data_IF_368865516552
#
_entry.id   IF_368865516552
#
_cell.length_a   1.000
_cell.length_b   1.000
_cell.length_c   1.000
_cell.angle_alpha   90.00
_cell.angle_beta   90.00
_cell.angle_gamma   90.00
#
_symmetry.space_group_name_H-M   'P 1'
#
loop_
_entity.id
_entity.type
_entity.pdbx_description
1 polymer ?
#
# COMPACT_ATOMS: atom_id res chain seq x y z
N UNK A 1 -2.04 14.61 -2.31
CA UNK A 1 -2.02 13.75 -2.82
C UNK A 1 -2.18 12.60 -1.39
N UNK A 2 -3.34 12.27 -0.80
CA UNK A 2 -3.99 11.35 0.39
C UNK A 2 -4.32 10.41 -0.08
N UNK A 3 -4.09 9.66 -0.87
CA UNK A 3 -5.38 8.73 -1.57
C UNK A 3 -5.16 7.04 -1.31
N UNK A 4 -3.74 6.64 -1.38
CA UNK A 4 -3.28 5.30 -1.54
C UNK A 4 -3.43 4.76 0.04
N UNK A 5 -2.85 5.68 0.68
CA UNK A 5 -3.00 5.11 2.56
C UNK A 5 -4.45 4.82 2.81
N UNK A 6 -5.39 5.56 2.50
CA UNK A 6 -7.05 5.88 2.71
C UNK A 6 -7.39 4.57 1.61
N UNK A 7 -7.01 4.50 1.12
CA UNK A 7 -7.74 3.39 0.02
C UNK A 7 -6.79 1.91 0.41
N UNK A 8 -5.78 1.72 0.90
CA UNK A 8 -5.35 0.23 1.22
C UNK A 8 -5.68 -0.09 2.91
N UNK A 9 -5.72 1.21 3.70
CA UNK A 9 -6.63 1.31 4.81
C UNK A 9 -8.34 0.46 4.62
N UNK A 10 -8.69 1.00 3.57
CA UNK A 10 -10.30 1.00 3.36
C UNK A 10 -10.39 -0.39 3.07
N UNK A 11 -9.21 -0.99 1.87
CA UNK A 11 -9.59 -2.44 1.28
C UNK A 11 -8.91 -3.43 2.45
N UNK A 12 -8.05 -3.10 3.48
CA UNK A 12 -8.41 -3.82 4.50
C UNK A 12 -9.58 -4.04 5.08
N UNK A 13 -10.29 -2.47 5.29
CA UNK A 13 -11.82 -2.17 6.12
C UNK A 13 -12.85 -3.76 5.04
N UNK A 14 -12.65 -3.41 4.31
CA UNK A 14 -13.77 -4.22 2.77
C UNK A 14 -13.49 -5.67 2.93
N UNK A 15 -12.65 -6.09 2.69
CA UNK A 15 -11.97 -7.48 3.28
C UNK A 15 -12.66 -8.32 4.74
N UNK A 16 -12.56 -7.62 5.56
CA UNK A 16 -12.41 -8.07 7.08
C UNK A 16 -14.06 -7.86 7.25
N UNK A 17 -15.05 -6.91 6.64
CA UNK A 17 -16.35 -6.59 6.43
C UNK A 17 -17.30 -6.27 5.75
N UNK A 18 -17.22 -7.82 4.71
CA UNK A 18 -17.74 -7.73 3.34
C UNK A 18 -19.48 -7.27 3.36
N UNK A 19 -19.89 -6.18 3.20
CA UNK A 19 -21.12 -5.32 3.31
C UNK A 19 -22.32 -6.18 4.46
N UNK A 20 -22.40 -6.73 4.83
CA UNK A 20 -23.52 -7.04 5.38
C UNK A 20 -23.61 -7.34 7.14
N UNK A 21 -23.15 -6.28 7.36
CA UNK A 21 -23.94 -5.44 8.85
C UNK A 21 -23.18 -4.13 8.45
N UNK A 22 -24.65 -3.61 8.15
CA UNK A 22 -24.98 -2.08 8.24
C UNK A 22 -25.54 -1.85 9.51
N UNK A 23 -24.49 -1.04 10.55
CA UNK A 23 -25.32 -0.01 11.41
C UNK A 23 -23.88 0.12 12.73
N UNK A 24 -22.65 0.14 11.88
CA UNK A 24 -21.60 1.02 13.12
C UNK A 24 -20.31 1.11 12.79
N UNK A 25 -20.19 1.06 10.98
CA UNK A 25 -19.02 1.04 10.17
C UNK A 25 -18.03 2.35 10.55
N UNK A 26 -18.10 3.56 10.78
CA UNK A 26 -16.38 4.08 10.89
C UNK A 26 -15.94 4.28 12.63
N UNK A 27 -16.76 3.66 13.39
CA UNK A 27 -15.81 3.95 15.08
C UNK A 27 -15.35 2.34 14.80
N UNK A 28 -15.93 1.25 14.01
CA UNK A 28 -15.46 -0.07 13.79
C UNK A 28 -14.19 -0.53 13.06
N UNK A 29 -13.75 0.69 12.10
CA UNK A 29 -12.67 0.47 11.41
C UNK A 29 -11.39 1.10 12.09
N UNK A 30 -11.65 2.48 12.78
CA UNK A 30 -10.81 3.40 13.26
C UNK A 30 -10.49 2.37 14.48
N UNK A 31 -11.19 1.50 15.41
CA UNK A 31 -10.65 0.72 16.34
C UNK A 31 -10.17 -0.61 15.92
N UNK A 32 -10.47 -0.97 14.77
CA UNK A 32 -9.55 -1.88 14.23
C UNK A 32 -8.46 -1.41 13.84
N UNK A 33 -8.07 -0.67 12.77
CA UNK A 33 -6.87 -0.01 12.62
C UNK A 33 -6.07 0.42 14.09
N UNK A 34 -6.80 1.00 15.15
CA UNK A 34 -6.23 1.19 16.20
C UNK A 34 -5.92 -0.11 16.98
N UNK A 35 -6.72 -1.42 16.91
CA UNK A 35 -5.94 -2.39 17.69
C UNK A 35 -4.92 -3.23 17.05
N UNK A 36 -4.84 -3.14 15.70
CA UNK A 36 -3.66 -3.45 14.94
C UNK A 36 -2.91 -2.76 15.02
N UNK A 37 -2.19 -1.38 15.20
CA UNK A 37 -1.61 -0.67 15.76
C UNK A 37 -1.28 -0.45 17.15
N UNK A 38 -2.26 -0.85 18.05
CA UNK A 38 -1.57 -1.47 19.57
C UNK A 38 -0.82 -2.94 19.76
N UNK A 39 -1.74 -3.51 18.73
CA UNK A 39 -0.70 -4.86 18.97
C UNK A 39 0.75 -4.96 17.96
N UNK A 40 0.49 -4.00 16.77
CA UNK A 40 1.74 -3.72 16.26
C UNK A 40 1.98 -2.37 15.96
N UNK A 41 3.24 -1.90 17.05
CA UNK A 41 3.07 -0.07 17.07
C UNK A 41 3.69 0.38 15.79
N UNK A 42 4.62 -0.65 14.61
CA UNK A 42 4.64 -0.13 13.76
C UNK A 42 4.26 -0.45 12.62
N UNK A 43 3.11 -0.63 12.68
CA UNK A 43 1.64 -1.17 11.70
C UNK A 43 1.68 0.52 11.00
N UNK A 44 1.41 1.51 11.90
CA UNK A 44 0.96 2.48 11.01
C UNK A 44 2.52 3.25 10.06
N UNK A 45 3.28 3.19 10.58
CA UNK A 45 4.51 3.42 9.95
C UNK A 45 4.59 2.70 8.71
N UNK A 46 4.71 1.69 9.09
CA UNK A 46 4.71 0.48 7.34
C UNK A 46 3.86 0.75 6.75
N UNK A 47 2.76 1.33 6.82
CA UNK A 47 1.70 1.94 5.92
C UNK A 47 2.52 3.06 5.24
N UNK A 48 2.46 4.24 6.20
CA UNK A 48 3.03 5.34 5.77
C UNK A 48 4.59 5.21 4.62
N UNK A 49 5.75 3.95 5.10
CA UNK A 49 6.61 3.75 4.24
C UNK A 49 6.24 3.36 2.98
N UNK A 50 5.43 2.53 2.98
CA UNK A 50 4.82 2.04 2.03
C UNK A 50 4.87 3.28 1.12
N UNK A 51 3.22 4.21 1.51
CA UNK A 51 3.17 5.28 0.49
C UNK A 51 4.47 5.72 0.11
N UNK A 52 5.17 5.80 0.64
CA UNK A 52 6.02 6.95 0.43
C UNK A 52 7.15 6.09 -0.22
N UNK A 53 7.16 4.99 0.00
CA UNK A 53 8.73 4.36 -0.78
C UNK A 53 7.78 4.33 -2.57
N UNK A 54 6.01 3.59 -2.69
CA UNK A 54 5.28 3.69 -3.91
C UNK A 54 5.09 5.00 -4.91
N UNK A 55 5.03 6.13 -4.01
CA UNK A 55 5.06 7.22 -4.85
C UNK A 55 6.60 7.71 -5.21
N UNK A 56 7.80 7.15 -4.61
CA UNK A 56 9.08 7.33 -4.93
C UNK A 56 9.50 6.94 -6.09
N UNK A 57 8.79 5.29 -6.20
CA UNK A 57 9.08 4.74 -7.33
C UNK A 57 8.23 5.12 -8.41
N UNK A 58 7.16 5.53 -8.30
CA UNK A 58 6.10 6.39 -9.32
C UNK A 58 6.80 7.49 -10.23
N UNK A 59 7.91 8.28 -9.34
CA UNK A 59 8.62 9.59 -9.60
C UNK A 59 9.62 9.04 -10.44
N UNK A 60 10.55 7.82 -9.68
CA UNK A 60 11.70 7.42 -10.75
C UNK A 60 10.88 7.31 -12.21
N UNK A 61 9.69 6.21 -12.24
CA UNK A 61 9.48 5.39 -13.66
C UNK A 61 8.81 6.79 -14.59
N UNK A 62 8.72 8.13 -13.82
CA UNK A 62 8.03 8.84 -14.39
C UNK A 62 9.67 9.94 -14.97
N UNK A 63 10.53 10.09 -14.63
CA UNK A 63 11.63 10.82 -14.62
C UNK A 63 12.21 10.17 -15.87
N UNK A 64 11.85 10.60 -16.74
CA UNK A 64 12.57 10.22 -18.45
C UNK A 64 14.06 11.02 -18.35
N UNK A 65 14.31 12.62 -17.87
CA UNK A 65 15.33 12.60 -18.15
C UNK A 65 16.93 11.99 -17.55
N UNK A 66 16.44 11.66 -15.81
CA UNK A 66 17.46 10.87 -14.89
C UNK A 66 17.83 9.33 -16.33
N UNK A 67 16.46 8.81 -16.07
CA UNK A 67 16.94 7.27 -17.25
C UNK A 67 17.27 7.58 -18.73
N UNK A 68 17.45 9.00 -19.43
CA UNK A 68 18.55 8.90 -20.59
C UNK A 68 19.82 9.09 -20.46
N UNK A 69 20.17 10.07 -19.05
CA UNK A 69 21.02 10.79 -18.91
C UNK A 69 22.18 9.88 -18.17
N UNK A 70 21.47 9.14 -17.34
CA UNK A 70 21.88 8.35 -16.20
C UNK A 70 21.69 6.93 -15.62
N UNK A 71 21.46 5.94 -17.14
CA UNK A 71 20.46 4.81 -16.88
C UNK A 71 20.86 3.77 -15.93
N UNK A 72 22.45 3.78 -15.50
CA UNK A 72 22.76 2.86 -14.67
C UNK A 72 22.33 3.22 -12.92
N UNK A 73 22.48 4.78 -13.01
CA UNK A 73 21.89 5.26 -11.13
C UNK A 73 20.41 5.19 -11.62
N UNK A 74 19.57 5.49 -12.09
CA UNK A 74 18.49 5.45 -12.54
C UNK A 74 17.75 3.77 -12.19
N UNK A 75 18.27 3.03 -12.87
CA UNK A 75 17.83 1.14 -12.61
C UNK A 75 18.62 1.12 -10.99
N UNK A 76 19.65 1.61 -10.49
CA UNK A 76 20.25 1.38 -9.05
C UNK A 76 18.93 1.51 -8.51
N UNK A 77 18.64 3.08 -8.27
CA UNK A 77 17.47 3.74 -7.44
C UNK A 77 16.31 3.29 -7.89
N UNK A 78 16.05 2.89 -8.71
CA UNK A 78 14.83 1.99 -8.68
C UNK A 78 14.50 0.53 -8.04
N UNK A 79 15.84 -0.01 -8.39
CA UNK A 79 16.13 -1.57 -7.62
C UNK A 79 16.03 -1.37 -6.35
N UNK A 80 16.29 -0.21 -5.22
CA UNK A 80 16.56 0.02 -4.30
C UNK A 80 15.36 0.55 -3.99
N UNK A 81 14.46 1.15 -4.03
CA UNK A 81 13.07 1.59 -3.79
C UNK A 81 12.41 0.36 -4.04
N UNK A 82 12.12 -0.64 -5.17
CA UNK A 82 11.35 -2.11 -5.41
C UNK A 82 11.70 -2.88 -4.72
N UNK A 83 13.20 -2.64 -3.98
CA UNK A 83 13.65 -3.77 -2.63
C UNK A 83 12.88 -3.63 -1.47
N UNK A 84 12.95 -2.08 -1.02
CA UNK A 84 12.49 -1.42 0.22
C UNK A 84 10.66 -1.78 0.03
N UNK A 85 10.54 -1.82 -1.19
CA UNK A 85 9.10 -1.98 -1.10
C UNK A 85 8.30 -3.06 -0.93
N UNK A 86 9.45 -4.46 -1.19
CA UNK A 86 9.04 -5.78 -1.22
C UNK A 86 9.40 -6.45 0.13
N UNK A 87 10.29 -5.54 0.63
CA UNK A 87 10.27 -5.77 2.58
C UNK A 87 9.44 -5.78 3.30
N UNK A 88 8.66 -3.89 2.89
CA UNK A 88 7.17 -3.64 3.56
C UNK A 88 6.41 -4.47 3.29
N UNK A 89 6.02 -5.04 2.15
CA UNK A 89 4.72 -5.93 1.31
C UNK A 89 5.14 -7.12 2.61
N UNK A 90 6.04 -7.52 3.13
CA UNK A 90 6.62 -9.10 3.42
C UNK A 90 6.47 -8.74 5.25
N UNK A 91 6.37 -7.66 5.48
CA UNK A 91 5.93 -7.15 6.82
C UNK A 91 4.71 -7.12 7.20
N UNK A 92 4.26 -5.88 6.04
CA UNK A 92 2.42 -5.93 6.10
C UNK A 92 1.73 -7.75 6.05
N UNK A 93 2.24 -8.24 5.08
CA UNK A 93 1.59 -9.35 4.83
C UNK A 93 1.85 -10.66 6.41
N UNK A 94 2.92 -10.17 7.11
CA UNK A 94 3.35 -11.06 8.11
C UNK A 94 1.90 -10.08 9.28
N UNK A 95 2.20 -9.28 9.68
CA UNK A 95 1.03 -8.64 10.31
C UNK A 95 -0.35 -8.91 9.76
N UNK A 96 -1.13 -8.91 9.05
CA UNK A 96 -2.43 -9.30 8.01
C UNK A 96 -2.64 -10.90 8.59
N UNK A 97 -1.06 -12.02 8.24
CA UNK A 97 -1.82 -13.27 8.78
C UNK A 97 -1.73 -13.35 10.39
N UNK A 98 -0.95 -12.43 11.26
CA UNK A 98 -1.88 -12.24 12.52
C UNK A 98 -2.71 -12.20 12.72
N UNK A 99 -3.38 -11.18 12.15
CA UNK A 99 -4.06 -10.31 12.35
C UNK A 99 -5.76 -11.01 11.50
N UNK A 100 -5.47 -12.34 10.61
CA UNK A 100 -6.56 -12.97 9.87
C UNK A 100 -7.15 -12.28 8.72
N UNK A 101 -6.45 -11.15 8.20
CA UNK A 101 -6.55 -10.64 6.60
C UNK A 101 -5.56 -10.66 5.87
N UNK A 102 -5.76 -10.67 4.34
CA UNK A 102 -5.16 -11.65 3.48
C UNK A 102 -4.63 -10.38 2.58
N UNK A 103 -3.45 -9.81 3.08
CA UNK A 103 -2.60 -8.25 2.45
C UNK A 103 -2.35 -8.85 1.35
N UNK A 104 -1.67 -10.35 0.83
CA UNK A 104 -1.61 -10.46 -0.45
C UNK A 104 -2.86 -10.08 -1.32
N UNK A 105 -4.36 -10.51 -0.93
CA UNK A 105 -5.19 -10.17 -1.94
C UNK A 105 -5.72 -8.71 -2.05
N UNK A 106 -5.07 -7.85 -1.11
CA UNK A 106 -5.71 -6.49 -0.92
C UNK A 106 -4.46 -5.79 -1.95
N UNK A 107 -3.23 -5.87 -1.65
CA UNK A 107 -2.06 -5.86 -2.62
C UNK A 107 -2.90 -5.69 -3.98
N UNK A 108 -3.23 -7.04 -4.67
CA UNK A 108 -3.65 -7.40 -5.92
C UNK A 108 -4.55 -6.23 -6.37
N UNK A 109 -5.78 -6.19 -5.59
CA UNK A 109 -6.87 -5.22 -5.94
C UNK A 109 -6.28 -4.08 -5.78
N UNK A 110 -5.62 -3.40 -5.21
CA UNK A 110 -4.66 -2.29 -5.07
C UNK A 110 -3.80 -1.68 -6.51
N UNK A 111 -3.23 -2.84 -7.20
CA UNK A 111 -2.94 -3.14 -8.33
C UNK A 111 -3.40 -2.89 -9.67
N UNK A 112 -4.49 -3.53 -9.54
CA UNK A 112 -5.71 -3.52 -10.23
C UNK A 112 -6.54 -2.56 -10.49
N UNK A 113 -6.93 -2.00 -9.58
CA UNK A 113 -7.45 -0.56 -9.51
C UNK A 113 -6.53 0.89 -9.95
N UNK A 114 -5.13 0.47 -9.69
CA UNK A 114 -4.63 1.37 -10.23
C UNK A 114 -3.74 1.33 -11.75
N UNK A 115 -3.64 0.18 -11.98
CA UNK A 115 -3.74 -0.30 -13.46
C UNK A 115 -5.39 0.17 -14.37
N UNK A 116 -6.22 -0.06 -13.72
CA UNK A 116 -7.21 0.68 -14.25
C UNK A 116 -7.75 1.94 -15.21
N UNK A 117 -7.26 3.04 -13.42
CA UNK A 117 -7.02 4.05 -13.79
C UNK A 117 -5.91 4.92 -14.47
N UNK A 118 -5.12 4.05 -14.55
CA UNK A 118 -4.36 4.57 -15.74
C UNK A 118 -4.42 4.36 -17.20
N UNK A 119 -5.51 3.01 -17.32
CA UNK A 119 -5.83 3.05 -18.49
C UNK A 119 -7.05 3.98 -19.14
N UNK A 120 -7.44 4.38 -18.38
CA UNK A 120 -8.76 5.56 -18.43
C UNK A 120 -8.44 6.82 -18.76
N UNK A 121 -7.10 7.04 -18.54
CA UNK A 121 -6.29 7.96 -19.35
C UNK A 121 -5.09 8.03 -20.25
N UNK A 122 -5.16 6.89 -21.01
CA UNK A 122 -4.86 6.66 -22.21
C UNK A 122 -5.88 7.53 -23.52
#
# INVERSE_FOLDING_TARGET
MKTTSLLLARKIHDQLYPENEIQSKSDDFAVLLRNISLKNPDFTNLLSDYQSIEQQISFFRKDKEMLIKFPDIWKFQLNLEENKLKEIKQKLIAIGTENKFDMPAIFDSIDQETNKLTDLFK
#
